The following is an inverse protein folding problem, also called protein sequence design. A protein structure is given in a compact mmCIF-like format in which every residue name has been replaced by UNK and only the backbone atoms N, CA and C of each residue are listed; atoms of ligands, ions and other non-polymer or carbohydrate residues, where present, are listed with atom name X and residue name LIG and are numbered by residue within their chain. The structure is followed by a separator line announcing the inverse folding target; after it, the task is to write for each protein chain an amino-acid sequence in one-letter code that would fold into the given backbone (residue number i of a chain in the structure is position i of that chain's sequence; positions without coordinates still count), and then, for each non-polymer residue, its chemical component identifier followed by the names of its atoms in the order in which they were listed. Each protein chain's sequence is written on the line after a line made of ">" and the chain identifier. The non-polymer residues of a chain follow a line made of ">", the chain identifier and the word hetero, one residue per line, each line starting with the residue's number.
data_IF_807708772096
#
_entry.id   IF_807708772096
#
_cell.length_a   1.000
_cell.length_b   1.000
_cell.length_c   1.000
_cell.angle_alpha   90.00
_cell.angle_beta   90.00
_cell.angle_gamma   90.00
#
_symmetry.space_group_name_H-M   'P 1'
#
loop_
_entity.id
_entity.type
_entity.pdbx_description
1 polymer ?
#
# COMPACT_ATOMS: atom_id res chain seq x y z
N UNK A 1 12.91 -23.98 10.38
CA UNK A 1 13.32 -23.14 11.19
C UNK A 1 12.03 -24.02 12.22
N UNK A 2 10.45 -23.51 12.00
CA UNK A 2 9.64 -23.99 12.63
C UNK A 2 9.30 -25.75 13.19
N UNK A 3 9.99 -26.26 12.13
CA UNK A 3 9.32 -27.86 11.84
C UNK A 3 10.72 -28.19 12.52
N UNK A 4 11.98 -28.01 12.76
CA UNK A 4 12.77 -27.67 13.68
C UNK A 4 12.72 -27.84 14.89
N UNK A 5 11.54 -26.92 15.69
CA UNK A 5 11.49 -26.21 17.21
C UNK A 5 12.51 -25.20 17.02
N UNK A 6 12.85 -24.47 16.11
CA UNK A 6 13.61 -23.53 16.40
C UNK A 6 12.31 -21.98 16.20
N UNK A 7 11.60 -21.55 17.25
CA UNK A 7 11.05 -20.08 16.78
C UNK A 7 11.85 -18.81 16.72
N UNK A 8 12.86 -19.06 17.67
CA UNK A 8 13.67 -17.18 17.72
C UNK A 8 14.17 -18.00 16.19
N UNK A 9 15.08 -18.71 15.29
CA UNK A 9 15.32 -18.15 13.57
C UNK A 9 14.17 -17.97 13.16
N UNK A 10 12.61 -18.55 13.06
CA UNK A 10 11.67 -18.43 12.58
C UNK A 10 11.08 -16.81 12.74
N UNK A 11 11.16 -16.32 14.14
CA UNK A 11 10.37 -15.19 14.11
C UNK A 11 11.78 -14.05 13.58
N UNK A 12 12.93 -14.55 13.85
CA UNK A 12 13.97 -13.68 13.33
C UNK A 12 14.02 -13.31 12.03
N UNK A 13 13.81 -14.76 10.72
CA UNK A 13 13.70 -14.44 9.82
C UNK A 13 12.52 -13.47 9.47
N UNK A 14 11.42 -14.02 9.70
CA UNK A 14 10.20 -13.02 9.45
C UNK A 14 10.36 -11.63 9.25
N UNK A 15 11.03 -11.05 10.49
CA UNK A 15 11.44 -9.70 11.06
C UNK A 15 12.01 -9.19 9.89
N UNK A 16 12.95 -9.90 9.78
CA UNK A 16 14.30 -9.65 8.72
C UNK A 16 13.59 -9.71 7.34
N UNK A 17 12.71 -10.35 6.85
CA UNK A 17 12.13 -9.83 5.87
C UNK A 17 10.77 -8.86 5.67
N UNK A 18 10.37 -8.33 6.48
CA UNK A 18 9.96 -7.48 6.70
C UNK A 18 10.21 -5.84 6.62
N UNK A 19 11.63 -6.42 7.17
CA UNK A 19 12.65 -5.15 7.46
C UNK A 19 12.84 -4.91 5.94
N UNK A 20 13.07 -6.11 5.25
CA UNK A 20 13.54 -5.89 3.25
C UNK A 20 12.63 -5.37 2.65
N UNK A 21 11.61 -5.79 3.04
CA UNK A 21 10.72 -5.59 2.02
C UNK A 21 9.94 -3.88 2.07
N UNK A 22 10.19 -3.12 3.70
CA UNK A 22 10.07 -1.60 3.72
C UNK A 22 11.36 -0.94 3.32
N UNK A 23 12.84 -1.33 3.64
CA UNK A 23 13.96 -1.04 2.80
C UNK A 23 13.86 -0.63 1.28
N UNK A 24 13.40 -1.43 0.84
CA UNK A 24 13.25 -2.47 -0.51
C UNK A 24 12.28 -1.18 -1.06
N UNK A 25 10.75 -1.01 -0.15
CA UNK A 25 9.86 0.24 -0.87
C UNK A 25 10.43 1.16 -0.81
N UNK A 26 11.26 1.57 0.28
CA UNK A 26 11.79 3.56 0.54
C UNK A 26 12.77 3.53 -0.58
N UNK A 27 14.06 2.56 -0.90
CA UNK A 27 14.61 2.30 -1.81
C UNK A 27 14.09 2.82 -3.13
N UNK A 28 13.17 2.30 -3.34
CA UNK A 28 12.57 1.90 -4.86
C UNK A 28 11.58 3.41 -5.18
N UNK A 29 11.47 3.65 -4.00
CA UNK A 29 10.73 4.98 -4.33
C UNK A 29 11.70 6.26 -4.55
N UNK A 30 13.01 6.00 -3.51
CA UNK A 30 13.92 6.85 -4.25
C UNK A 30 15.08 7.24 -5.54
N UNK A 31 14.78 5.62 -5.92
CA UNK A 31 15.39 5.02 -7.44
C UNK A 31 14.49 5.98 -8.50
N UNK A 32 13.05 5.64 -8.25
CA UNK A 32 11.92 6.75 -8.62
C UNK A 32 12.31 8.06 -8.77
N UNK A 33 12.27 8.52 -7.77
CA UNK A 33 12.43 10.48 -7.81
C UNK A 33 13.66 10.83 -8.11
N UNK A 34 14.58 10.02 -8.35
CA UNK A 34 15.92 10.69 -8.78
C UNK A 34 16.04 9.91 -10.61
N UNK A 35 15.65 8.64 -10.49
CA UNK A 35 16.09 7.88 -12.06
C UNK A 35 15.33 7.48 -12.72
N UNK A 36 13.97 7.48 -12.50
CA UNK A 36 13.37 6.77 -13.21
C UNK A 36 12.32 7.68 -13.55
N UNK A 37 11.26 7.90 -12.94
CA UNK A 37 10.60 9.65 -13.29
C UNK A 37 11.72 10.85 -12.75
N UNK A 38 12.68 10.66 -12.19
CA UNK A 38 13.63 11.66 -12.26
C UNK A 38 13.38 13.41 -11.92
N UNK A 39 11.95 13.53 -11.32
CA UNK A 39 12.03 14.88 -10.77
C UNK A 39 12.74 15.34 -9.47
N UNK A 40 13.76 14.85 -9.06
CA UNK A 40 14.31 15.04 -8.01
C UNK A 40 15.67 14.44 -8.11
N UNK A 41 16.60 14.50 -8.75
CA UNK A 41 17.29 13.63 -9.69
C UNK A 41 19.47 14.46 -8.90
N UNK A 42 18.92 15.49 -8.06
CA UNK A 42 20.09 15.69 -7.21
C UNK A 42 19.45 15.78 -5.39
N UNK A 43 18.80 14.87 -5.39
CA UNK A 43 18.23 14.18 -3.92
C UNK A 43 19.05 13.51 -3.70
N UNK A 44 19.92 13.50 -1.99
CA UNK A 44 20.76 13.02 -1.65
C UNK A 44 20.22 11.58 -1.08
N UNK A 45 20.65 10.81 -0.80
CA UNK A 45 20.55 8.92 -0.40
C UNK A 45 20.71 9.03 1.18
N UNK A 46 20.64 10.02 2.29
CA UNK A 46 20.93 10.19 3.60
C UNK A 46 19.47 9.72 4.03
N UNK A 47 20.35 7.90 4.59
CA UNK A 47 18.92 7.70 5.46
C UNK A 47 18.10 7.45 6.34
N UNK A 48 18.31 9.31 7.29
CA UNK A 48 17.94 9.63 7.82
C UNK A 48 16.90 10.97 7.18
N UNK A 49 17.10 10.95 6.46
CA UNK A 49 16.30 12.15 5.61
C UNK A 49 14.90 11.49 5.10
N UNK A 50 15.49 10.45 4.41
CA UNK A 50 14.34 9.18 3.73
C UNK A 50 13.39 8.84 4.77
N UNK A 51 13.90 8.62 6.15
CA UNK A 51 12.83 8.06 7.29
C UNK A 51 12.00 9.26 7.38
N UNK A 52 12.80 10.45 7.70
CA UNK A 52 12.28 11.45 7.89
C UNK A 52 11.28 12.09 6.89
N UNK A 53 10.73 11.20 5.67
CA UNK A 53 10.14 11.77 4.45
C UNK A 53 10.60 13.11 4.10
N UNK A 54 11.41 13.10 4.11
CA UNK A 54 11.99 14.79 3.55
C UNK A 54 12.44 14.78 1.95
N UNK A 55 11.15 14.73 1.28
CA UNK A 55 11.78 14.43 -0.38
C UNK A 55 10.14 14.98 -0.52
N UNK A 56 10.25 15.49 -1.87
CA UNK A 56 9.13 15.69 -2.69
C UNK A 56 8.28 14.32 -3.37
N UNK A 57 6.77 14.23 -2.76
CA UNK A 57 6.05 13.39 -3.44
C UNK A 57 6.23 12.40 -1.97
N UNK A 58 4.62 11.43 -2.11
CA UNK A 58 3.98 10.70 -1.39
C UNK A 58 4.33 8.98 -2.49
N UNK A 59 4.46 8.00 -1.36
CA UNK A 59 4.28 6.62 -1.81
C UNK A 59 2.93 5.86 -0.96
N UNK A 60 1.42 6.54 -1.03
CA UNK A 60 0.52 5.84 -0.19
C UNK A 60 0.34 4.28 -0.59
N UNK A 61 -0.23 3.88 -0.40
CA UNK A 61 -0.36 2.12 0.01
C UNK A 61 -2.40 1.59 0.37
N UNK A 62 -3.03 1.46 -0.38
CA UNK A 62 -4.11 0.76 0.33
C UNK A 62 -4.04 -0.04 1.34
N UNK A 63 -5.13 0.24 2.21
CA UNK A 63 -5.55 0.34 3.03
C UNK A 63 -5.00 0.68 4.19
N UNK A 64 -4.13 2.07 3.93
CA UNK A 64 -3.54 2.98 4.90
C UNK A 64 -4.86 4.30 4.43
N UNK A 65 -4.96 4.87 5.80
CA UNK A 65 -6.04 5.86 5.57
C UNK A 65 -6.34 6.69 4.85
N UNK A 66 -5.40 7.02 4.06
CA UNK A 66 -5.34 8.05 2.85
C UNK A 66 -5.75 7.08 1.71
N UNK A 67 -6.03 5.71 1.64
CA UNK A 67 -6.64 5.40 0.57
C UNK A 67 -7.15 3.81 1.35
N UNK A 68 -8.46 3.77 1.76
CA UNK A 68 -8.96 2.85 3.11
C UNK A 68 -9.26 1.77 2.29
N UNK A 69 -10.06 1.51 1.12
CA UNK A 69 -10.31 0.19 -0.01
C UNK A 69 -8.94 -0.53 0.37
N UNK A 70 -8.86 -1.89 0.62
CA UNK A 70 -7.38 -2.72 0.35
C UNK A 70 -7.60 -3.43 -1.11
N UNK A 71 -8.92 -3.72 -1.78
CA UNK A 71 -9.00 -4.09 -2.74
C UNK A 71 -8.32 -3.72 -4.13
N UNK A 72 -8.12 -2.03 -3.68
CA UNK A 72 -7.45 -1.44 -4.54
C UNK A 72 -5.95 -1.94 -5.09
N UNK A 73 -5.63 -2.74 -4.35
CA UNK A 73 -4.19 -3.79 -4.40
C UNK A 73 -3.92 -4.57 -5.75
N UNK A 74 -5.32 -5.06 -6.02
CA UNK A 74 -5.83 -5.93 -7.07
C UNK A 74 -5.43 -5.25 -8.59
N UNK A 75 -6.08 -3.77 -8.17
CA UNK A 75 -5.37 -2.91 -9.69
C UNK A 75 -4.33 -3.04 -9.70
N UNK A 76 -3.51 -2.70 -8.78
CA UNK A 76 -1.87 -2.30 -8.55
C UNK A 76 -1.35 -3.88 -9.49
N UNK A 77 -1.52 -4.83 -9.22
CA UNK A 77 -0.88 -6.04 -8.80
C UNK A 77 -1.42 -6.45 -10.55
N UNK A 78 -2.49 -6.32 -11.03
CA UNK A 78 -2.63 -5.69 -12.14
C UNK A 78 -2.18 -5.25 -13.07
N UNK A 79 -1.79 -4.32 -12.96
CA UNK A 79 -1.11 -3.31 -14.11
C UNK A 79 0.45 -3.36 -14.31
N UNK A 80 0.48 -4.21 -12.85
CA UNK A 80 2.75 -4.40 -13.25
C UNK A 80 2.82 -5.80 -13.36
N UNK A 81 1.58 -6.45 -13.86
CA UNK A 81 1.76 -7.82 -13.88
C UNK A 81 2.47 -8.82 -12.78
N UNK A 82 2.21 -8.52 -11.74
CA UNK A 82 3.00 -9.10 -10.58
C UNK A 82 2.76 -10.57 -10.20
N UNK A 83 1.79 -10.78 -10.58
CA UNK A 83 1.10 -12.84 -10.52
C UNK A 83 1.81 -13.21 -11.20
N UNK A 84 2.12 -13.07 -12.59
CA UNK A 84 2.97 -13.93 -13.94
C UNK A 84 4.52 -13.22 -13.26
N UNK A 85 4.83 -12.20 -12.82
CA UNK A 85 6.12 -12.01 -12.99
C UNK A 85 6.99 -11.93 -11.36
N UNK A 86 6.48 -11.48 -10.32
CA UNK A 86 6.33 -11.49 -9.00
C UNK A 86 6.42 -13.08 -7.72
N UNK A 87 5.44 -13.57 -8.71
CA UNK A 87 5.19 -14.51 -7.33
C UNK A 87 4.04 -13.77 -6.76
N UNK A 88 3.92 -13.26 -6.63
CA UNK A 88 2.58 -12.18 -5.70
C UNK A 88 1.16 -12.35 -5.36
N UNK A 89 0.79 -13.05 -4.63
CA UNK A 89 -1.07 -12.92 -4.56
C UNK A 89 -1.53 -12.51 -3.20
N UNK A 90 -2.80 -12.01 -4.01
CA UNK A 90 -3.83 -11.58 -2.91
C UNK A 90 -4.66 -12.60 -2.11
N UNK A 91 -4.78 -12.69 -1.14
CA UNK A 91 -5.89 -13.16 -0.25
C UNK A 91 -7.14 -12.70 -0.34
N UNK A 92 -8.56 -13.54 -0.27
CA UNK A 92 -9.75 -13.21 0.01
C UNK A 92 -10.15 -12.09 0.87
N UNK A 93 -8.96 -11.52 1.86
CA UNK A 93 -9.28 -10.43 2.29
C UNK A 93 -8.00 -9.25 2.19
N UNK A 94 -7.47 -9.98 0.82
CA UNK A 94 -6.62 -8.09 0.26
C UNK A 94 -5.49 -8.41 0.68
N UNK A 95 -5.32 -9.08 1.75
CA UNK A 95 -3.57 -9.20 2.44
C UNK A 95 -2.68 -10.11 0.86
N UNK A 96 -1.63 -9.44 1.07
CA UNK A 96 -1.16 -9.96 0.50
C UNK A 96 0.73 -11.05 0.66
N UNK A 97 0.73 -11.93 -0.22
CA UNK A 97 1.50 -13.31 -0.01
C UNK A 97 2.51 -13.13 -1.01
N UNK A 98 3.95 -13.16 -0.54
CA UNK A 98 4.48 -13.18 1.31
C UNK A 98 4.08 -12.33 1.84
N UNK A 99 3.99 -12.10 2.97
CA UNK A 99 3.42 -11.25 4.00
C UNK A 99 4.32 -10.41 3.73
N UNK A 100 5.62 -10.50 3.91
CA UNK A 100 6.53 -9.79 3.97
C UNK A 100 6.36 -8.82 2.40
N UNK A 101 5.29 -7.99 2.21
CA UNK A 101 5.36 -7.55 0.69
C UNK A 101 4.85 -5.86 1.00
N UNK A 102 5.46 -5.14 0.22
CA UNK A 102 4.42 -3.70 0.29
C UNK A 102 4.50 -3.48 -1.22
N UNK A 103 3.11 -2.98 -1.37
CA UNK A 103 2.70 -2.48 -2.90
C UNK A 103 2.00 -0.47 -2.50
N UNK A 104 1.85 -0.41 -3.63
CA UNK A 104 1.48 1.36 -3.30
C UNK A 104 1.45 1.98 -4.73
N UNK A 105 0.92 3.47 -4.28
CA UNK A 105 0.73 4.13 -5.62
C UNK A 105 2.49 5.55 -5.89
N UNK A 106 3.17 5.89 -6.55
CA UNK A 106 3.66 6.90 -6.56
C UNK A 106 2.86 8.40 -6.81
N UNK A 107 2.86 9.40 -6.13
CA UNK A 107 2.68 10.60 -6.62
C UNK A 107 3.69 11.73 -6.53
N UNK A 108 4.12 12.29 -7.40
CA UNK A 108 5.29 13.36 -8.06
C UNK A 108 4.65 14.56 -7.43
N UNK A 109 3.29 15.36 -6.93
CA UNK A 109 2.93 16.71 -6.44
C UNK A 109 3.71 16.94 -5.51
N UNK A 110 4.03 18.36 -6.08
CA UNK A 110 4.74 18.78 -4.76
C UNK A 110 4.20 18.97 -3.05
N UNK A 111 2.90 19.41 -3.68
CA UNK A 111 2.10 19.34 -2.73
C UNK A 111 0.80 18.38 -2.16
N UNK A 112 1.25 17.24 -2.69
CA UNK A 112 0.02 15.80 -2.27
C UNK A 112 1.21 15.33 -1.35
N UNK A 113 0.30 15.32 -0.11
CA UNK A 113 0.65 14.75 1.22
C UNK A 113 -0.46 13.53 1.93
N UNK A 114 0.40 12.72 2.96
CA UNK A 114 -1.02 11.90 3.32
C UNK A 114 -1.76 12.89 4.23
N UNK A 115 -3.01 12.34 3.84
CA UNK A 115 -4.88 12.65 4.60
C UNK A 115 -5.46 11.38 4.85
N UNK A 116 -5.79 11.46 6.34
CA UNK A 116 -6.50 10.41 6.23
C UNK A 116 -8.21 10.80 5.51
N UNK A 117 -8.80 10.25 5.10
CA UNK A 117 -10.09 9.90 4.08
C UNK A 117 -11.12 10.34 5.28
N UNK A 118 -11.06 9.67 6.62
CA UNK A 118 -12.35 10.38 7.82
C UNK A 118 -13.41 9.07 7.47
N UNK A 119 -14.06 10.07 7.57
CA UNK A 119 -15.65 9.41 7.79
C UNK A 119 -16.16 10.28 6.11
N UNK A 120 -17.08 8.59 5.58
CA UNK A 120 -18.17 8.69 4.34
C UNK A 120 -19.20 8.56 4.38
N UNK A 121 -20.01 9.42 3.60
CA UNK A 121 -21.42 9.38 3.89
C UNK A 121 -21.78 8.84 2.92
N UNK A 122 -23.02 7.89 2.63
CA UNK A 122 -23.68 7.33 1.75
C UNK A 122 -24.01 7.35 0.60
N UNK A 123 -23.92 8.80 -0.07
CA UNK A 123 -23.82 9.43 -1.12
C UNK A 123 -22.49 8.82 -1.92
N UNK A 124 -21.52 9.03 -1.64
CA UNK A 124 -19.92 8.82 -1.33
C UNK A 124 -20.35 7.38 -2.25
N UNK A 125 -20.61 6.47 -1.06
CA UNK A 125 -20.72 4.79 -0.81
C UNK A 125 -21.04 4.57 -2.25
N UNK A 126 -22.20 5.09 -2.28
CA UNK A 126 -23.06 4.55 -3.91
C UNK A 126 -21.97 5.02 -4.94
N UNK A 127 -21.79 6.43 -4.90
CA UNK A 127 -21.06 6.67 -6.03
C UNK A 127 -19.72 6.31 -6.31
N UNK A 128 -18.69 5.48 -5.19
CA UNK A 128 -17.67 4.53 -5.41
C UNK A 128 -18.34 3.41 -6.04
N UNK A 129 -19.65 2.51 -5.42
CA UNK A 129 -20.15 1.05 -5.66
C UNK A 129 -20.16 0.96 -7.51
N UNK A 130 -20.63 2.64 -7.72
CA UNK A 130 -20.97 2.51 -8.80
C UNK A 130 -19.43 2.68 -9.87
N UNK A 131 -18.99 3.30 -9.53
CA UNK A 131 -17.39 3.69 -10.59
C UNK A 131 -16.67 2.37 -10.38
N UNK A 132 -16.61 0.99 -9.52
CA UNK A 132 -15.75 0.08 -9.40
C UNK A 132 -16.87 -0.71 -9.71
N UNK A 133 -17.95 -0.83 -10.15
CA UNK A 133 -19.11 -1.82 -11.05
C UNK A 133 -19.07 -2.59 -9.70
N UNK A 134 -19.46 -2.64 -8.42
CA UNK A 134 -19.58 -3.59 -7.18
C UNK A 134 -20.87 -3.26 -7.04
N UNK A 135 -21.54 -3.92 -5.67
CA UNK A 135 -23.22 -3.21 -5.41
C UNK A 135 -22.22 -2.77 -3.90
N UNK A 136 -23.70 -1.72 -3.73
CA UNK A 136 -23.47 -0.70 -2.47
C UNK A 136 -23.08 -1.52 -1.36
N UNK A 137 -23.33 -3.06 -0.88
CA UNK A 137 -23.22 -3.71 0.20
C UNK A 137 -22.22 -3.91 -0.09
N UNK A 138 -21.21 -4.26 -1.27
CA UNK A 138 -19.55 -4.66 -0.92
C UNK A 138 -19.04 -3.62 -0.63
N UNK A 139 -19.37 -2.57 -1.40
CA UNK A 139 -18.69 -1.32 -0.71
C UNK A 139 -18.70 -0.48 0.49
N UNK A 140 -19.88 -0.99 1.22
CA UNK A 140 -19.86 -0.65 2.55
C UNK A 140 -19.18 -1.95 3.54
N UNK A 141 -18.78 -2.90 2.68
CA UNK A 141 -18.10 -4.33 3.34
C UNK A 141 -16.56 -3.66 3.45
N UNK A 142 -15.94 -3.26 2.18
CA UNK A 142 -14.69 -2.58 2.28
C UNK A 142 -14.24 -1.75 3.04
N UNK A 143 -15.54 -0.95 2.69
CA UNK A 143 -15.12 0.87 3.85
C UNK A 143 -15.52 0.86 4.98
N UNK A 144 -15.78 0.02 5.56
CA UNK A 144 -16.50 -0.31 7.15
C UNK A 144 -16.28 0.26 7.72
N UNK A 145 -14.78 0.99 8.25
CA UNK A 145 -14.19 1.27 9.06
C UNK A 145 -14.22 2.74 9.13
N UNK A 146 -14.84 3.22 7.50
CA UNK A 146 -14.83 4.81 7.15
C UNK A 146 -16.79 4.86 7.38
N UNK A 147 -17.65 4.22 7.26
CA UNK A 147 -19.06 4.78 7.08
C UNK A 147 -19.67 5.51 8.23
N UNK A 148 -19.84 6.87 7.74
CA UNK A 148 -20.54 7.96 8.70
C UNK A 148 -22.11 7.25 9.15
N UNK A 149 -22.38 6.13 8.66
CA UNK A 149 -23.67 5.18 8.85
C UNK A 149 -23.63 4.42 9.21
N UNK A 150 -24.46 3.51 9.91
CA UNK A 150 -24.59 1.88 9.82
C UNK A 150 -25.58 1.30 8.63
N UNK A 151 -24.78 0.66 7.62
CA UNK A 151 -25.60 -0.07 6.65
C UNK A 151 -26.73 -1.07 7.12
N UNK A 152 -27.71 -1.46 6.60
CA UNK A 152 -28.60 -2.02 6.45
C UNK A 152 -28.28 -3.68 6.38
#
# INVERSE_FOLDING_TARGET
>A
FTDAGDDYSSIILKALADRLAEAFSEYAHYVVRTKIWGYSPAEDDNPQRLIGEDYRGIRPAPGYPAQPDHSEKATIIDIIGAGDSLQMTLTESWAMQPASSVCGLYLAHPSATYFGVGRILRDQVESYAQRKGITTADAERLLAPNLAYEPN
#
